data_IF_222471552788
#
_entry.id   IF_222471552788
#
_cell.length_a   1.000
_cell.length_b   1.000
_cell.length_c   1.000
_cell.angle_alpha   90.00
_cell.angle_beta   90.00
_cell.angle_gamma   90.00
#
_symmetry.space_group_name_H-M   'P 1'
#
loop_
_entity.id
_entity.type
_entity.pdbx_description
1 polymer ?
#
# COMPACT_ATOMS: atom_id res chain seq x y z
N UNK A 1 29.85 4.34 12.50
CA UNK A 1 29.08 4.89 11.66
C UNK A 1 27.49 4.39 11.72
N UNK A 2 26.85 5.16 12.25
CA UNK A 2 25.00 4.87 12.10
C UNK A 2 24.82 4.56 10.76
N UNK A 3 24.41 3.50 10.10
CA UNK A 3 24.19 3.52 8.80
C UNK A 3 22.80 4.65 8.16
N UNK A 4 23.18 4.61 6.85
CA UNK A 4 22.32 6.24 6.89
C UNK A 4 20.46 5.85 6.33
N UNK A 5 19.95 6.51 6.64
CA UNK A 5 18.24 5.93 6.79
C UNK A 5 17.81 5.58 5.56
N UNK A 6 18.81 6.29 4.41
CA UNK A 6 18.10 5.45 2.98
C UNK A 6 17.94 4.11 3.09
N UNK A 7 18.66 3.09 3.58
CA UNK A 7 18.92 1.68 3.70
C UNK A 7 17.78 1.17 4.52
N UNK A 8 16.65 1.88 5.36
CA UNK A 8 15.88 0.92 5.53
C UNK A 8 14.55 1.68 4.85
N UNK A 9 14.56 1.99 3.62
CA UNK A 9 13.55 2.56 2.76
C UNK A 9 12.92 1.21 1.67
N UNK A 10 12.14 0.92 2.16
CA UNK A 10 11.31 -0.31 1.02
C UNK A 10 11.44 0.24 -0.40
N UNK A 11 11.93 -0.75 -1.19
CA UNK A 11 11.90 -0.26 -2.25
C UNK A 11 10.34 -0.23 -3.34
N UNK A 12 9.67 -1.23 -2.64
CA UNK A 12 8.42 -1.21 -3.09
C UNK A 12 7.92 -0.21 -3.27
N UNK A 13 7.83 0.89 -2.08
CA UNK A 13 6.97 1.40 -1.83
C UNK A 13 7.82 3.24 -2.22
N UNK A 14 8.55 2.93 -3.05
CA UNK A 14 9.26 4.05 -3.73
C UNK A 14 8.36 4.10 -5.16
N UNK A 15 7.63 3.55 -5.55
CA UNK A 15 6.77 3.57 -6.56
C UNK A 15 5.51 4.78 -5.81
N UNK A 16 5.32 6.25 -6.28
CA UNK A 16 4.58 6.99 -5.88
C UNK A 16 2.62 6.34 -6.02
N UNK A 17 2.38 5.41 -6.40
CA UNK A 17 1.12 4.78 -6.48
C UNK A 17 0.99 3.26 -5.91
N UNK A 18 2.17 2.77 -5.41
CA UNK A 18 2.14 1.66 -4.56
C UNK A 18 2.15 2.79 -2.84
N UNK A 19 3.04 3.67 -3.00
CA UNK A 19 3.40 4.37 -1.41
C UNK A 19 1.64 4.83 -1.49
N UNK A 20 1.30 5.43 -2.10
CA UNK A 20 -0.36 6.17 -1.88
C UNK A 20 -1.54 5.47 -1.45
N UNK A 21 -1.42 4.06 -2.50
CA UNK A 21 -2.15 2.43 -2.26
C UNK A 21 -2.20 1.98 -0.51
N UNK A 22 -0.99 1.89 -0.38
CA UNK A 22 -0.44 1.60 1.20
C UNK A 22 -0.93 2.35 2.28
N UNK A 23 -1.05 4.08 2.13
CA UNK A 23 -1.27 4.99 2.86
C UNK A 23 -2.62 5.26 3.29
N UNK A 24 -3.76 4.80 1.63
CA UNK A 24 -5.06 4.92 2.05
C UNK A 24 -5.71 3.83 2.60
N UNK A 25 -5.28 2.78 2.79
CA UNK A 25 -5.23 1.38 3.41
C UNK A 25 -4.79 1.53 4.85
N UNK A 26 -4.20 2.63 5.61
CA UNK A 26 -3.29 2.53 6.47
C UNK A 26 -4.61 2.83 8.41
N UNK A 27 -5.58 3.90 7.92
CA UNK A 27 -6.53 4.23 8.49
C UNK A 27 -7.69 3.50 8.70
N UNK A 28 -7.91 2.09 7.54
CA UNK A 28 -9.10 1.49 7.69
C UNK A 28 -8.93 -0.19 7.98
N UNK A 29 -9.94 -0.39 8.15
CA UNK A 29 -10.06 -2.07 8.08
C UNK A 29 -10.10 -3.03 6.36
N UNK A 30 -10.69 -1.82 5.32
CA UNK A 30 -10.48 -2.81 4.23
C UNK A 30 -10.96 -1.49 3.10
N UNK A 31 -10.72 -1.98 2.00
CA UNK A 31 -11.23 -0.39 1.14
C UNK A 31 -12.09 -1.47 -0.21
N UNK A 32 -12.80 -1.32 -1.14
CA UNK A 32 -12.99 -1.87 -2.19
C UNK A 32 -12.02 -1.48 -3.47
N UNK A 33 -12.34 -2.25 -4.53
CA UNK A 33 -11.25 -1.68 -5.60
C UNK A 33 -11.85 -0.47 -5.86
N UNK A 34 -13.21 -0.41 -6.34
CA UNK A 34 -13.55 0.49 -6.86
C UNK A 34 -13.01 2.07 -6.26
N UNK A 35 -13.58 1.82 -4.89
CA UNK A 35 -13.01 3.20 -4.38
C UNK A 35 -11.81 3.53 -4.06
N UNK A 36 -10.91 2.47 -4.19
CA UNK A 36 -9.57 2.59 -4.43
C UNK A 36 -9.14 3.09 -5.41
N UNK A 37 -9.63 2.53 -6.18
CA UNK A 37 -9.09 3.55 -7.95
C UNK A 37 -9.13 4.79 -8.13
N UNK A 38 -11.30 5.07 -7.64
CA UNK A 38 -11.17 6.49 -7.57
C UNK A 38 -10.65 7.22 -6.57
N UNK A 39 -10.01 6.74 -5.50
CA UNK A 39 -9.05 8.02 -4.65
C UNK A 39 -7.68 7.87 -5.21
N UNK A 40 -7.11 6.95 -6.25
CA UNK A 40 -5.91 6.75 -6.67
C UNK A 40 -5.80 7.66 -7.84
N UNK A 41 -6.82 7.75 -8.31
CA UNK A 41 -7.36 8.46 -9.85
C UNK A 41 -6.48 7.55 -10.73
N UNK A 42 -5.84 6.03 -10.89
CA UNK A 42 -5.71 5.48 -11.62
C UNK A 42 -6.68 4.44 -12.33
N UNK A 43 -6.02 3.88 -13.44
CA UNK A 43 -7.04 2.74 -13.91
C UNK A 43 -6.77 1.64 -13.79
N UNK A 44 -8.00 0.90 -13.82
CA UNK A 44 -8.33 -0.64 -13.27
C UNK A 44 -7.14 -1.27 -13.55
N UNK A 45 -6.68 -1.57 -15.07
CA UNK A 45 -4.82 -2.03 -15.06
C UNK A 45 -3.99 -1.82 -14.11
N UNK A 46 -3.75 -0.27 -14.45
CA UNK A 46 -2.92 -0.02 -13.12
C UNK A 46 -3.13 -0.32 -11.64
N UNK A 47 -4.21 0.02 -11.18
CA UNK A 47 -4.49 -0.30 -10.06
C UNK A 47 -4.62 -2.01 -9.65
N UNK A 48 -5.03 -2.75 -10.43
CA UNK A 48 -4.68 -4.23 -10.19
C UNK A 48 -3.49 -4.90 -10.21
N UNK A 49 -2.53 -4.59 -10.76
CA UNK A 49 -1.08 -4.29 -11.20
C UNK A 49 -0.16 -4.47 -10.16
N UNK A 50 -0.45 -3.03 -9.29
CA UNK A 50 -0.13 -2.53 -8.21
C UNK A 50 -0.27 -3.77 -6.51
N UNK A 51 -1.63 -4.03 -6.61
CA UNK A 51 -3.16 -5.00 -6.06
C UNK A 51 -2.11 -6.64 -5.83
N UNK A 52 -1.80 -6.90 -6.66
CA UNK A 52 -0.96 -8.11 -7.29
C UNK A 52 0.46 -8.01 -6.74
N UNK A 53 1.21 -7.34 -7.86
CA UNK A 53 2.67 -7.28 -7.36
C UNK A 53 3.03 -7.17 -5.42
N UNK A 54 1.77 -6.21 -4.43
CA UNK A 54 1.99 -6.28 -3.45
C UNK A 54 1.31 -7.35 -2.28
N UNK A 55 0.41 -7.82 -3.15
CA UNK A 55 -0.29 -9.16 -2.75
C UNK A 55 1.25 -9.99 -2.49
N UNK A 56 1.79 -10.47 -3.78
CA UNK A 56 2.55 -11.72 -3.73
C UNK A 56 3.97 -11.53 -3.12
N UNK A 57 4.17 -9.78 -2.26
CA UNK A 57 5.22 -10.06 -1.68
C UNK A 57 4.23 -9.33 0.12
N UNK A 58 3.35 -10.19 0.60
CA UNK A 58 2.72 -10.06 1.71
C UNK A 58 2.20 -9.01 2.00
N UNK A 59 2.45 -7.81 1.18
CA UNK A 59 2.02 -6.28 2.07
C UNK A 59 0.60 -5.98 2.13
N UNK A 60 -0.42 -6.49 1.43
CA UNK A 60 -1.90 -6.71 1.36
C UNK A 60 -2.68 -8.37 1.66
N UNK A 61 -3.51 -7.59 1.01
CA UNK A 61 -4.65 -9.44 1.23
C UNK A 61 -6.26 -8.93 0.58
N UNK A 62 -6.12 -9.43 -0.17
CA UNK A 62 -7.31 -9.17 -1.27
C UNK A 62 -8.45 -10.38 -1.19
N UNK A 63 -10.02 -9.88 -0.90
CA UNK A 63 -11.04 -10.33 -0.53
C UNK A 63 -11.60 -10.40 -1.27
N UNK A 64 -12.53 -11.74 -2.39
CA UNK A 64 -13.87 -11.32 -3.38
C UNK A 64 -14.76 -11.52 -2.16
N UNK A 65 -15.67 -11.15 -2.69
CA UNK A 65 -17.23 -11.73 -2.49
C UNK A 65 -18.14 -10.76 -3.11
N UNK A 66 -19.44 -10.60 -2.27
CA UNK A 66 -20.30 -10.28 -3.06
C UNK A 66 -21.02 -8.87 -2.13
N UNK A 67 -22.02 -7.96 -2.95
CA UNK A 67 -22.47 -7.22 -2.02
C UNK A 67 -24.11 -6.92 -3.16
N UNK A 68 -25.16 -7.95 -2.23
CA UNK A 68 -25.69 -8.41 -2.75
C UNK A 68 -25.59 -9.26 -4.46
N UNK A 69 -26.37 -8.91 -5.47
CA UNK A 69 -25.65 -9.28 -6.45
C UNK A 69 -24.73 -9.69 -7.51
N UNK A 70 -23.66 -8.51 -6.90
CA UNK A 70 -22.55 -7.62 -7.68
C UNK A 70 -21.49 -8.55 -7.05
N UNK A 71 -20.50 -8.63 -7.62
CA UNK A 71 -18.91 -9.40 -6.94
C UNK A 71 -18.62 -7.88 -7.06
N UNK A 72 -17.07 -7.93 -5.70
CA UNK A 72 -16.58 -6.96 -5.18
C UNK A 72 -15.40 -7.50 -4.40
N UNK A 73 -14.39 -7.10 -4.92
CA UNK A 73 -13.39 -7.07 -4.22
C UNK A 73 -12.87 -6.20 -3.49
N UNK A 74 -12.60 -6.59 -1.89
CA UNK A 74 -11.65 -5.79 -0.79
C UNK A 74 -10.46 -5.73 -0.46
N UNK A 75 -9.62 -4.82 -0.17
CA UNK A 75 -8.05 -4.88 -0.16
C UNK A 75 -7.96 -4.10 1.04
N UNK A 76 -6.97 -5.31 1.75
CA UNK A 76 -6.30 -4.31 3.38
C UNK A 76 -5.30 -4.24 3.26
N UNK A 77 -4.81 -3.81 4.30
CA UNK A 77 -3.03 -4.03 5.14
C UNK A 77 -3.12 -5.37 5.27
N UNK A 78 -1.87 -6.34 5.25
CA UNK A 78 -1.42 -7.41 6.25
C UNK A 78 -1.01 -6.87 7.67
N UNK A 79 -0.25 -7.70 8.23
CA UNK A 79 0.37 -7.13 9.53
C UNK A 79 1.91 -6.69 9.15
N UNK A 80 2.34 -7.71 8.09
CA UNK A 80 3.83 -7.28 6.98
C UNK A 80 3.51 -6.12 6.38
N UNK A 81 2.32 -5.84 6.13
CA UNK A 81 2.39 -4.50 5.29
C UNK A 81 2.01 -3.09 6.12
N UNK A 82 1.38 -3.28 7.18
CA UNK A 82 1.62 -1.93 8.14
C UNK A 82 3.29 -2.19 8.72
N UNK A 83 3.46 -2.93 8.88
CA UNK A 83 5.00 -2.68 9.67
C UNK A 83 5.95 -2.38 8.74
N UNK A 84 6.00 -2.22 7.55
CA UNK A 84 6.58 -2.14 6.08
C UNK A 84 6.61 -0.52 5.91
N UNK A 85 5.56 -0.42 5.98
CA UNK A 85 4.91 0.82 5.25
C UNK A 85 5.32 1.81 6.51
N UNK A 86 5.11 1.33 7.71
CA UNK A 86 5.30 2.60 9.23
C UNK A 86 6.90 2.23 9.30
N UNK A 87 8.25 1.59 8.68
CA UNK A 87 9.34 1.55 8.61
C UNK A 87 9.96 2.22 7.30
N UNK A 88 9.34 2.38 6.09
CA UNK A 88 9.67 3.04 5.37
C UNK A 88 9.23 4.68 5.82
N UNK A 89 8.12 4.99 5.96
CA UNK A 89 7.74 6.53 6.69
C UNK A 89 8.76 6.98 7.58
N UNK A 90 9.18 5.92 8.49
CA UNK A 90 10.27 6.48 9.58
C UNK A 90 11.71 6.90 9.06
N UNK A 91 11.67 6.00 8.02
CA UNK A 91 12.79 6.21 7.23
C UNK A 91 13.34 7.89 6.12
N UNK A 92 11.68 7.90 5.40
CA UNK A 92 11.34 9.00 5.02
C UNK A 92 11.12 10.54 5.80
N UNK A 93 10.95 10.10 6.81
CA UNK A 93 10.92 11.36 7.86
C UNK A 93 12.59 11.17 8.63
N UNK A 94 13.37 10.17 8.60
CA UNK A 94 14.72 10.68 9.13
C UNK A 94 15.56 11.24 8.08
N UNK A 95 15.22 11.32 6.74
CA UNK A 95 15.86 11.77 6.07
C UNK A 95 15.43 13.09 5.49
N UNK A 96 13.98 13.43 5.58
CA UNK A 96 14.01 14.47 5.26
C UNK A 96 13.45 15.30 6.76
N UNK A 97 13.80 15.16 7.75
CA UNK A 97 13.82 15.76 9.30
C UNK A 97 15.34 16.56 9.17
N UNK A 98 15.76 15.94 8.57
CA UNK A 98 17.10 17.23 8.15
C UNK A 98 18.14 16.52 9.37
N UNK A 99 19.48 17.21 9.41
CA UNK A 99 20.36 17.25 10.52
C UNK A 99 19.49 17.88 11.26
#
# INVERSE_FOLDING_TARGET
MSEHPRTQMNDDFTNPVRLSLMAALQGVEEIDFKTLRETLGVSDSVLSRHITGLEEKSYLKVRKGFVGKRPRTWVKLSAHGRSSLTEHIQALRAITSGL
#
